data_IF_496123780450
#
_entry.id   IF_496123780450
#
_cell.length_a   1.000
_cell.length_b   1.000
_cell.length_c   1.000
_cell.angle_alpha   90.00
_cell.angle_beta   90.00
_cell.angle_gamma   90.00
#
_symmetry.space_group_name_H-M   'P 1'
#
loop_
_entity.id
_entity.type
_entity.pdbx_description
1 polymer ?
#
# COMPACT_ATOMS: atom_id res chain seq x y z
N UNK A 1 14.50 -9.23 2.57
CA UNK A 1 13.27 -9.55 2.31
C UNK A 1 12.49 -10.35 3.36
N UNK A 2 12.96 -11.05 4.62
CA UNK A 2 11.92 -11.53 5.53
C UNK A 2 11.49 -10.72 6.55
N UNK A 3 11.51 -9.32 6.19
CA UNK A 3 11.10 -8.11 6.98
C UNK A 3 10.03 -7.21 6.19
N UNK A 4 9.81 -7.85 4.98
CA UNK A 4 9.27 -6.92 3.98
C UNK A 4 7.59 -6.59 4.64
N UNK A 5 6.68 -7.96 4.58
CA UNK A 5 5.52 -8.16 5.21
C UNK A 5 5.01 -7.08 6.36
N UNK A 6 6.15 -6.96 7.05
CA UNK A 6 5.83 -6.03 8.27
C UNK A 6 5.80 -4.82 7.80
N UNK A 7 6.35 -4.17 7.07
CA UNK A 7 6.27 -3.08 7.32
C UNK A 7 5.33 -2.29 5.58
N UNK A 8 5.29 -3.33 4.84
CA UNK A 8 4.70 -3.01 3.73
C UNK A 8 3.18 -3.39 3.40
N UNK A 9 2.13 -2.46 3.69
CA UNK A 9 0.56 -2.65 3.81
C UNK A 9 0.06 -3.42 3.00
N UNK A 10 0.75 -3.43 1.94
CA UNK A 10 0.07 -4.23 0.20
C UNK A 10 0.32 -5.79 0.71
N UNK A 11 1.16 -6.06 1.42
CA UNK A 11 1.16 -7.62 1.78
C UNK A 11 1.05 -8.22 2.87
N UNK A 12 -0.09 -9.21 2.97
CA UNK A 12 -0.18 -10.00 4.06
C UNK A 12 0.87 -10.72 4.37
N UNK A 13 1.33 -11.50 3.05
CA UNK A 13 2.26 -12.49 3.90
C UNK A 13 3.19 -12.26 2.22
N UNK A 14 4.79 -12.62 2.15
CA UNK A 14 5.58 -13.33 0.65
C UNK A 14 6.08 -13.90 1.37
N UNK A 15 6.43 -14.93 0.39
CA UNK A 15 7.39 -15.99 0.45
C UNK A 15 7.98 -16.09 -0.60
N UNK A 16 9.60 -15.90 -0.21
CA UNK A 16 10.07 -16.08 -1.68
C UNK A 16 10.82 -17.59 -2.03
N UNK A 17 10.78 -18.26 -3.05
CA UNK A 17 11.06 -19.36 -3.74
C UNK A 17 12.91 -19.10 -3.73
N UNK A 18 13.02 -20.29 -3.54
CA UNK A 18 14.36 -21.02 -3.46
C UNK A 18 15.10 -20.27 -4.93
N UNK A 19 16.57 -19.69 -4.80
CA UNK A 19 17.15 -19.70 -6.57
C UNK A 19 17.67 -20.92 -7.01
N UNK A 20 17.74 -21.70 -7.87
CA UNK A 20 18.16 -22.95 -8.35
C UNK A 20 19.65 -22.50 -9.27
N UNK A 21 19.96 -21.07 -9.56
CA UNK A 21 21.24 -20.64 -9.75
C UNK A 21 21.62 -19.22 -8.89
N UNK A 22 22.54 -18.50 -8.72
CA UNK A 22 22.69 -17.26 -8.20
C UNK A 22 22.36 -16.50 -9.13
N UNK A 23 22.53 -16.46 -10.71
CA UNK A 23 21.89 -15.28 -11.31
C UNK A 23 20.27 -15.68 -11.45
N UNK A 24 19.58 -16.56 -11.03
CA UNK A 24 18.64 -16.70 -11.56
C UNK A 24 17.67 -15.57 -11.04
N UNK A 25 16.49 -15.34 -11.35
CA UNK A 25 15.56 -14.29 -11.17
C UNK A 25 15.06 -14.56 -9.69
N UNK A 26 14.80 -13.40 -8.95
CA UNK A 26 14.00 -13.90 -7.46
C UNK A 26 12.71 -14.40 -7.63
N UNK A 27 12.53 -14.78 -7.13
CA UNK A 27 10.41 -15.80 -7.66
C UNK A 27 10.01 -15.33 -5.63
N UNK A 28 8.83 -14.82 -6.22
CA UNK A 28 8.51 -14.56 -4.82
C UNK A 28 6.62 -15.23 -5.47
N UNK A 29 5.77 -15.46 -4.01
CA UNK A 29 4.43 -15.58 -4.06
C UNK A 29 3.75 -14.76 -2.48
N UNK A 30 3.02 -14.15 -3.01
CA UNK A 30 2.61 -13.16 -1.94
C UNK A 30 1.08 -13.10 -1.90
N UNK A 31 0.26 -12.63 -0.90
CA UNK A 31 -0.85 -12.81 -0.19
C UNK A 31 -1.02 -11.49 0.11
N UNK A 32 -2.06 -10.90 -0.33
CA UNK A 32 -2.91 -9.32 0.51
C UNK A 32 -4.42 -9.84 0.58
N UNK A 33 -4.58 -9.35 1.69
CA UNK A 33 -6.08 -9.59 2.49
C UNK A 33 -6.54 -8.21 2.29
N UNK A 34 -7.37 -7.71 0.85
CA UNK A 34 -7.93 -6.60 1.04
C UNK A 34 -9.43 -6.21 1.82
N UNK A 35 -10.51 -7.30 2.20
CA UNK A 35 -11.17 -7.13 3.43
C UNK A 35 -11.18 -8.35 3.66
N UNK A 36 -12.06 -8.54 5.33
CA UNK A 36 -12.36 -10.08 5.97
C UNK A 36 -13.13 -10.48 4.46
N UNK A 37 -12.39 -11.91 4.34
CA UNK A 37 -12.83 -12.77 4.15
C UNK A 37 -12.53 -12.90 2.06
N UNK A 38 -12.23 -11.51 2.10
CA UNK A 38 -10.93 -11.32 0.41
C UNK A 38 -9.95 -11.28 0.42
N UNK A 39 -9.02 -12.80 0.24
CA UNK A 39 -7.55 -12.75 -0.04
C UNK A 39 -7.19 -13.01 -1.75
N UNK A 40 -6.22 -11.74 -2.25
CA UNK A 40 -5.62 -12.02 -3.61
C UNK A 40 -4.33 -12.81 -3.41
N UNK A 41 -4.02 -13.68 -3.75
CA UNK A 41 -2.64 -14.31 -3.94
C UNK A 41 -1.75 -14.16 -5.28
N UNK A 42 -0.53 -13.88 -5.59
CA UNK A 42 -0.04 -13.63 -7.04
C UNK A 42 1.24 -13.84 -6.54
N UNK A 43 2.35 -14.33 -7.39
CA UNK A 43 3.17 -14.48 -7.94
C UNK A 43 4.36 -12.98 -8.07
N UNK A 44 5.28 -13.15 -8.11
CA UNK A 44 6.30 -11.76 -8.36
C UNK A 44 8.05 -12.30 -9.08
N UNK A 45 8.42 -11.84 -9.86
CA UNK A 45 9.62 -11.98 -10.28
C UNK A 45 10.30 -10.58 -10.50
N UNK A 46 11.41 -10.52 -9.72
CA UNK A 46 12.46 -10.06 -9.34
C UNK A 46 13.74 -10.12 -10.48
N UNK A 47 14.22 -9.41 -11.21
CA UNK A 47 15.34 -9.64 -12.37
C UNK A 47 16.81 -9.27 -12.11
N UNK A 48 16.84 -8.89 -10.77
CA UNK A 48 18.31 -8.58 -10.37
C UNK A 48 18.35 -7.06 -9.82
N UNK A 49 19.64 -6.66 -9.64
CA UNK A 49 19.50 -4.89 -9.07
C UNK A 49 21.07 -5.02 -10.25
N UNK A 50 20.65 -3.74 -11.11
CA UNK A 50 21.64 -3.07 -11.79
C UNK A 50 21.82 -1.99 -11.09
N UNK A 51 23.33 -1.95 -10.98
CA UNK A 51 24.33 -0.77 -10.62
C UNK A 51 24.80 0.01 -11.19
N UNK A 52 24.59 1.10 -11.98
CA UNK A 52 25.55 1.94 -12.86
C UNK A 52 27.01 2.41 -12.03
N UNK A 53 27.84 2.89 -12.79
CA UNK A 53 28.77 3.63 -12.21
C UNK A 53 28.54 5.11 -11.08
N UNK A 54 27.62 5.27 -11.60
CA UNK A 54 26.83 6.71 -10.42
C UNK A 54 26.26 5.76 -9.04
N UNK A 55 26.41 4.93 -8.93
CA UNK A 55 26.17 3.89 -7.48
C UNK A 55 24.39 4.13 -7.29
N UNK A 56 23.32 4.49 -8.26
CA UNK A 56 22.10 3.94 -8.49
C UNK A 56 22.22 2.92 -8.96
N UNK A 57 21.45 2.14 -7.77
CA UNK A 57 20.60 0.96 -8.28
C UNK A 57 19.38 0.70 -8.29
N UNK A 58 19.23 -0.12 -9.57
CA UNK A 58 17.98 -0.18 -10.24
C UNK A 58 17.31 -1.79 -10.23
N UNK A 59 16.15 -2.41 -9.24
CA UNK A 59 15.62 -3.50 -9.59
C UNK A 59 14.53 -3.87 -10.43
N UNK A 60 14.34 -4.60 -11.08
CA UNK A 60 13.21 -4.54 -12.26
C UNK A 60 12.33 -5.46 -11.20
N UNK A 61 10.89 -4.95 -11.26
CA UNK A 61 9.90 -6.47 -10.47
C UNK A 61 8.76 -6.32 -12.06
N UNK A 62 8.33 -7.58 -11.83
CA UNK A 62 7.04 -8.35 -12.78
C UNK A 62 6.34 -8.67 -11.59
N UNK A 63 4.97 -9.17 -11.70
CA UNK A 63 3.79 -9.55 -11.04
C UNK A 63 2.51 -9.58 -11.55
N UNK A 64 2.15 -10.52 -11.15
CA UNK A 64 0.81 -10.93 -11.54
C UNK A 64 -0.24 -11.75 -10.60
N UNK A 65 -1.03 -12.16 -10.43
CA UNK A 65 -2.29 -13.15 -10.39
C UNK A 65 -3.34 -13.71 -10.82
N UNK A 66 -3.30 -14.87 -10.79
CA UNK A 66 -4.43 -15.60 -12.29
C UNK A 66 -6.06 -15.35 -11.75
N UNK A 67 -5.90 -15.01 -10.21
CA UNK A 67 -6.81 -14.88 -9.35
C UNK A 67 -8.06 -13.65 -10.19
N UNK A 68 -9.30 -13.67 -10.56
CA UNK A 68 -10.33 -13.00 -11.08
C UNK A 68 -10.76 -11.71 -10.18
N UNK A 69 -11.13 -12.01 -9.17
CA UNK A 69 -11.03 -10.69 -8.03
C UNK A 69 -10.28 -9.67 -8.23
N UNK A 70 -8.98 -9.96 -8.32
CA UNK A 70 -7.85 -8.78 -8.82
C UNK A 70 -8.23 -8.46 -9.93
N UNK A 71 -8.44 -6.77 -9.60
CA UNK A 71 -8.24 -6.30 -10.37
C UNK A 71 -6.88 -5.78 -11.31
N UNK A 72 -5.98 -6.23 -10.50
CA UNK A 72 -4.68 -6.20 -11.58
C UNK A 72 -5.19 -7.42 -12.49
N UNK A 73 -4.31 -8.04 -13.19
CA UNK A 73 -4.11 -8.89 -14.42
C UNK A 73 -2.34 -9.22 -13.56
N UNK A 74 -1.27 -8.13 -14.76
CA UNK A 74 -0.18 -8.12 -14.32
C UNK A 74 0.48 -6.60 -14.53
N UNK A 75 1.31 -6.66 -13.64
CA UNK A 75 2.46 -5.27 -13.77
C UNK A 75 3.88 -5.88 -13.92
N UNK A 76 4.34 -4.34 -14.46
CA UNK A 76 6.04 -4.13 -13.97
C UNK A 76 6.12 -3.10 -13.28
N UNK A 77 7.16 -2.96 -13.31
CA UNK A 77 8.18 -1.55 -12.19
C UNK A 77 9.34 -2.30 -12.28
N UNK A 78 9.80 -0.63 -11.68
CA UNK A 78 11.28 -0.92 -10.94
C UNK A 78 11.08 -0.25 -9.55
N UNK A 79 12.02 -0.67 -8.75
CA UNK A 79 12.97 -0.07 -7.68
C UNK A 79 13.89 0.71 -8.08
N UNK A 80 13.98 1.92 -7.46
CA UNK A 80 15.13 2.52 -8.05
C UNK A 80 16.13 3.30 -6.32
N UNK A 81 17.30 3.05 -6.33
CA UNK A 81 17.75 3.55 -4.99
C UNK A 81 18.81 4.32 -5.00
N UNK A 82 18.79 5.78 -5.08
CA UNK A 82 19.93 6.82 -5.52
C UNK A 82 20.17 7.43 -5.06
N UNK A 83 21.66 7.27 -4.31
CA UNK A 83 22.92 7.83 -3.46
C UNK A 83 22.90 9.23 -3.61
N UNK A 84 22.30 9.91 -2.18
CA UNK A 84 22.43 11.34 -2.25
C UNK A 84 23.21 11.63 -0.78
N UNK A 85 24.42 11.93 -0.97
CA UNK A 85 25.24 11.91 0.62
C UNK A 85 25.20 11.04 1.47
N UNK A 86 24.68 11.02 2.29
CA UNK A 86 24.45 10.12 3.49
C UNK A 86 23.11 9.53 3.46
N UNK A 87 22.09 9.95 2.42
CA UNK A 87 20.95 9.58 2.71
C UNK A 87 20.75 8.67 1.33
N UNK A 88 19.55 7.97 0.96
CA UNK A 88 19.37 7.36 -0.13
C UNK A 88 17.69 7.72 -0.26
N UNK A 89 17.94 8.24 -1.87
CA UNK A 89 16.69 8.31 -2.44
C UNK A 89 16.02 7.25 -3.19
N UNK A 90 14.55 7.01 -2.74
CA UNK A 90 13.91 5.98 -3.23
C UNK A 90 12.95 5.69 -4.08
N UNK A 91 12.88 5.32 -5.24
CA UNK A 91 11.54 5.94 -6.23
C UNK A 91 11.18 4.66 -6.77
N UNK A 92 9.98 4.52 -6.64
CA UNK A 92 9.20 3.38 -7.22
C UNK A 92 8.20 3.58 -8.81
N UNK A 93 7.91 2.93 -9.41
CA UNK A 93 7.38 3.04 -10.72
C UNK A 93 6.96 1.48 -10.73
N UNK A 94 5.39 1.61 -10.67
CA UNK A 94 5.02 0.33 -11.88
C UNK A 94 3.68 0.80 -12.48
N UNK A 95 3.38 -0.39 -13.99
CA UNK A 95 2.47 -0.43 -14.63
C UNK A 95 1.62 -1.17 -14.70
N UNK A 96 0.78 -1.55 -15.02
CA UNK A 96 -0.27 -2.58 -14.56
C UNK A 96 -1.40 -2.69 -15.49
N UNK A 97 -1.79 -4.15 -16.49
CA UNK A 97 -2.85 -4.21 -17.11
C UNK A 97 -4.21 -4.56 -16.30
N UNK A 98 -5.48 -3.36 -16.27
CA UNK A 98 -6.65 -4.16 -15.13
C UNK A 98 -7.39 -4.97 -16.12
N UNK A 99 -8.01 -5.68 -15.37
CA UNK A 99 -8.83 -6.49 -15.40
C UNK A 99 -10.21 -6.01 -15.64
N UNK A 100 -11.03 -6.58 -16.68
CA UNK A 100 -12.66 -6.35 -17.00
C UNK A 100 -12.63 -5.01 -17.76
N UNK A 101 -11.79 -4.73 -18.55
CA UNK A 101 -11.99 -3.91 -19.67
C UNK A 101 -12.42 -2.08 -19.52
N UNK A 102 -13.56 -2.19 -20.08
CA UNK A 102 -14.15 -0.34 -19.92
C UNK A 102 -14.27 -0.40 -18.39
N UNK A 103 -14.76 -1.22 -17.69
CA UNK A 103 -15.58 -1.33 -16.28
C UNK A 103 -14.13 -1.50 -15.48
N UNK A 104 -13.05 -2.45 -15.71
CA UNK A 104 -12.16 -2.00 -14.89
C UNK A 104 -10.71 -1.01 -14.91
N UNK A 105 -11.41 -0.03 -15.63
CA UNK A 105 -10.90 1.44 -16.03
C UNK A 105 -11.68 2.04 -14.99
N UNK A 106 -12.91 1.82 -14.78
CA UNK A 106 -13.68 2.29 -13.70
C UNK A 106 -13.16 2.35 -12.41
N UNK A 107 -13.15 0.97 -12.07
CA UNK A 107 -12.60 0.67 -10.48
C UNK A 107 -11.32 1.11 -10.83
N UNK A 108 -10.28 1.11 -11.76
CA UNK A 108 -9.06 1.70 -11.56
C UNK A 108 -8.96 3.06 -10.94
N UNK A 109 -9.94 3.69 -11.27
CA UNK A 109 -9.85 5.24 -10.83
C UNK A 109 -9.79 5.78 -9.39
N UNK A 110 -10.26 4.48 -8.51
CA UNK A 110 -10.31 4.52 -7.23
C UNK A 110 -9.34 3.49 -6.56
N UNK A 111 -8.90 2.89 -7.13
CA UNK A 111 -7.91 1.72 -6.33
C UNK A 111 -6.83 2.18 -6.89
N UNK A 112 -6.23 2.37 -8.08
CA UNK A 112 -4.70 3.43 -8.19
C UNK A 112 -4.12 4.64 -7.44
N UNK A 113 -5.04 5.43 -7.12
CA UNK A 113 -5.22 6.34 -5.29
C UNK A 113 -4.70 5.58 -4.84
N UNK A 114 -5.51 4.89 -4.01
CA UNK A 114 -5.41 3.72 -3.04
C UNK A 114 -4.08 2.55 -2.73
N UNK A 115 -3.74 2.58 -3.94
CA UNK A 115 -2.58 1.73 -3.57
C UNK A 115 -1.64 2.75 -4.17
N UNK A 116 -1.12 3.57 -4.42
CA UNK A 116 -0.54 4.80 -4.66
C UNK A 116 -0.54 5.23 -2.82
N UNK A 117 -1.27 5.46 -2.29
CA UNK A 117 -1.41 5.56 -0.88
C UNK A 117 -0.78 4.55 -0.09
N UNK A 118 -1.47 3.43 -0.42
CA UNK A 118 -0.56 2.80 0.87
C UNK A 118 0.73 2.12 0.72
N UNK A 119 1.17 2.50 -0.79
CA UNK A 119 2.19 2.36 -1.01
C UNK A 119 3.95 3.77 -0.47
N UNK A 120 2.82 4.81 -0.29
CA UNK A 120 3.79 6.11 0.15
C UNK A 120 3.42 6.03 1.33
N UNK A 121 2.17 5.19 2.12
CA UNK A 121 2.38 5.04 3.69
C UNK A 121 3.33 3.77 4.41
N UNK A 122 3.64 2.68 3.48
CA UNK A 122 4.77 1.95 3.97
C UNK A 122 5.98 2.35 3.74
N UNK A 123 6.34 3.26 2.37
CA UNK A 123 7.73 3.32 2.63
C UNK A 123 8.14 4.71 3.84
N UNK A 124 6.85 5.58 4.07
CA UNK A 124 6.80 6.31 5.39
C UNK A 124 7.12 5.60 6.68
N UNK A 125 6.45 4.26 6.63
CA UNK A 125 6.42 3.62 7.67
C UNK A 125 7.85 2.92 8.14
N UNK A 126 8.68 2.49 6.42
CA UNK A 126 10.32 1.65 6.67
C UNK A 126 10.74 2.98 7.13
N UNK A 127 10.90 4.03 6.29
CA UNK A 127 11.75 4.84 6.99
C UNK A 127 11.70 5.54 8.36
N UNK A 128 10.50 5.40 9.08
CA UNK A 128 10.10 5.83 10.51
C UNK A 128 11.03 4.69 11.18
N UNK A 129 11.11 3.53 10.75
CA UNK A 129 11.47 2.10 10.90
C UNK A 129 12.93 2.20 10.82
N UNK A 130 13.36 2.28 9.79
CA UNK A 130 15.28 2.46 9.95
C UNK A 130 15.80 3.71 10.22
N UNK A 131 15.05 5.53 10.45
CA UNK A 131 15.78 5.92 10.81
C UNK A 131 15.47 6.31 12.61
N UNK A 132 14.79 6.12 12.97
CA UNK A 132 13.91 6.36 14.59
C UNK A 132 13.70 5.05 15.21
N UNK A 133 14.04 3.82 14.31
CA UNK A 133 13.99 2.92 15.24
C UNK A 133 12.64 2.26 15.70
N UNK A 134 11.50 2.73 14.96
CA UNK A 134 10.16 2.93 15.66
C UNK A 134 9.43 1.63 14.87
N UNK A 135 8.95 0.73 15.47
CA UNK A 135 8.53 -0.42 14.65
C UNK A 135 7.42 -0.27 13.90
N UNK A 136 7.41 -0.93 12.94
CA UNK A 136 6.12 -0.31 11.82
C UNK A 136 5.25 -0.53 12.53
N UNK A 137 4.81 -1.57 13.24
CA UNK A 137 3.20 -2.13 13.97
C UNK A 137 3.03 -0.72 14.86
N UNK A 138 3.67 0.07 15.11
CA UNK A 138 3.22 1.48 16.41
C UNK A 138 3.05 2.23 15.65
N UNK A 139 3.76 2.34 14.76
CA UNK A 139 2.99 3.85 13.44
C UNK A 139 1.77 3.42 12.98
N UNK A 140 1.74 2.11 12.30
CA UNK A 140 0.29 1.80 11.73
C UNK A 140 -1.04 2.09 12.70
N UNK A 141 -0.55 1.21 13.74
CA UNK A 141 -1.26 2.33 15.20
C UNK A 141 -1.61 3.22 15.21
N UNK A 142 -0.81 3.78 15.51
CA UNK A 142 -1.18 5.41 15.69
C UNK A 142 -1.92 5.93 14.72
N UNK A 143 -1.47 6.28 13.58
CA UNK A 143 -1.79 6.60 11.98
C UNK A 143 -3.54 6.18 11.87
N UNK A 144 -3.54 5.03 12.26
CA UNK A 144 -5.13 4.68 11.97
C UNK A 144 -6.13 4.60 13.48
N UNK A 145 -5.56 4.99 14.78
CA UNK A 145 -6.42 5.40 15.45
C UNK A 145 -6.40 6.83 15.08
N UNK A 146 -5.57 7.55 15.18
CA UNK A 146 -5.78 9.02 15.11
C UNK A 146 -7.07 9.06 13.68
N UNK A 147 -7.05 8.79 12.70
CA UNK A 147 -7.91 8.79 12.00
C UNK A 147 -9.46 8.32 12.27
N UNK A 148 -9.54 7.42 12.89
CA UNK A 148 -10.58 6.59 13.51
C UNK A 148 -11.05 7.29 14.36
N UNK A 149 -10.10 8.05 15.35
CA UNK A 149 -10.79 8.90 16.76
C UNK A 149 -11.16 10.57 15.90
N UNK A 150 -10.75 10.99 15.34
CA UNK A 150 -10.82 12.12 14.02
C UNK A 150 -11.97 12.02 13.56
N UNK A 151 -12.64 10.80 12.38
CA UNK A 151 -13.98 10.61 11.98
C UNK A 151 -14.95 9.98 12.80
N UNK A 152 -14.75 9.54 13.92
CA UNK A 152 -15.25 9.52 15.25
C UNK A 152 -16.21 10.68 16.00
N UNK A 153 -15.07 11.73 16.32
CA UNK A 153 -15.25 12.78 16.47
C UNK A 153 -16.22 13.57 15.46
N UNK A 154 -15.91 13.72 14.46
CA UNK A 154 -16.16 14.25 13.48
C UNK A 154 -17.67 14.03 12.70
N UNK A 155 -18.10 12.58 13.11
CA UNK A 155 -19.45 12.39 13.00
C UNK A 155 -20.44 12.52 14.40
N UNK A 156 -19.98 12.37 15.32
CA UNK A 156 -20.28 12.87 16.35
C UNK A 156 -20.64 14.65 16.25
N UNK A 157 -20.16 15.41 15.93
CA UNK A 157 -20.31 16.55 16.03
C UNK A 157 -21.15 17.18 14.67
N UNK A 158 -21.61 15.95 13.80
CA UNK A 158 -22.48 16.11 12.97
C UNK A 158 -23.36 15.74 13.10
N UNK A 159 -24.01 14.64 13.58
CA UNK A 159 -25.03 14.01 14.13
C UNK A 159 -25.50 15.29 15.59
N UNK A 160 -24.77 15.79 16.31
CA UNK A 160 -25.60 16.49 17.43
C UNK A 160 -25.94 17.98 16.62
N UNK A 161 -25.30 18.29 15.00
CA UNK A 161 -25.58 19.63 14.76
C UNK A 161 -26.91 19.16 13.82
N UNK A 162 -26.80 18.53 13.20
CA UNK A 162 -27.94 18.21 11.91
C UNK A 162 -29.31 17.62 12.18
N UNK A 163 -28.56 16.37 12.84
CA UNK A 163 -29.73 15.32 13.87
C UNK A 163 -30.96 16.45 14.41
N UNK A 164 -30.85 16.78 15.82
CA UNK A 164 -31.35 17.67 16.45
C UNK A 164 -32.45 19.10 15.58
N UNK A 165 -31.30 19.93 14.90
CA UNK A 165 -31.75 20.88 14.36
C UNK A 165 -32.49 20.61 13.06
N UNK A 166 -32.20 19.58 12.22
CA UNK A 166 -33.14 19.54 10.99
C UNK A 166 -33.75 18.66 10.97
N UNK A 167 -33.94 17.25 11.43
CA UNK A 167 -34.74 16.37 11.68
C UNK A 167 -35.61 16.17 12.78
N UNK A 168 -35.47 16.93 13.85
CA UNK A 168 -35.73 16.61 15.22
C UNK A 168 -36.67 17.85 15.35
N UNK A 169 -36.80 18.58 14.86
CA UNK A 169 -36.88 20.76 15.26
C UNK A 169 -37.71 20.24 17.23
N UNK A 170 -36.95 20.02 17.60
CA UNK A 170 -36.79 19.95 19.54
C UNK A 170 -37.31 21.05 19.68
N UNK A 171 -37.79 21.22 20.59
CA UNK A 171 -38.60 22.67 20.63
C UNK A 171 -37.68 23.46 22.03
N UNK A 172 -36.85 22.78 22.96
CA UNK A 172 -35.59 23.35 23.25
C UNK A 172 -35.01 24.04 22.58
N UNK A 173 -34.07 23.81 21.55
CA UNK A 173 -33.44 24.27 20.81
C UNK A 173 -33.68 25.47 20.03
N UNK A 174 -34.72 25.63 19.87
CA UNK A 174 -35.74 27.05 18.89
C UNK A 174 -35.47 28.10 20.40
N UNK A 175 -35.82 27.81 21.12
CA UNK A 175 -36.01 28.55 22.35
C UNK A 175 -34.69 29.68 22.87
N UNK A 176 -33.41 29.40 22.15
CA UNK A 176 -32.28 29.76 23.05
C UNK A 176 -31.76 30.35 21.44
#
# INVERSE_FOLDING_TARGET
PQLHEQWDLRFSSITYNEKRHEDDPQTFTYTTKVIPGVVVSGWGESKGTHEKKSGVKTSSLHFGTPQLISPIKEGRGYWQYIPNGDKITFLTQYDYDARFGAFGRFIDLVFRPIIGWATALSFDVLTGWLEKGEPPKTQYRRFFSYYLITLLFAFIWLYQGLVPKILGQHPLEIEM
#
